data_IF_679640724935
#
_entry.id   IF_679640724935
#
_cell.length_a   1.000
_cell.length_b   1.000
_cell.length_c   1.000
_cell.angle_alpha   90.00
_cell.angle_beta   90.00
_cell.angle_gamma   90.00
#
_symmetry.space_group_name_H-M   'P 1'
#
loop_
_entity.id
_entity.type
_entity.pdbx_description
1 polymer ?
#
# COMPACT_ATOMS: atom_id res chain seq x y z
N UNK A 1 3.94 -1.52 -8.69
CA UNK A 1 3.13 -1.32 -7.22
C UNK A 1 3.80 -0.38 -7.21
N UNK A 2 3.88 0.71 -5.74
CA UNK A 2 3.86 1.86 -5.13
C UNK A 2 4.70 1.69 -3.76
N UNK A 3 5.54 2.27 -3.95
CA UNK A 3 6.24 2.93 -2.03
C UNK A 3 5.66 3.95 -1.69
N UNK A 4 5.75 4.28 -0.58
CA UNK A 4 5.28 5.49 -0.13
C UNK A 4 6.28 6.86 -0.35
N UNK A 5 6.18 7.18 -1.80
CA UNK A 5 6.81 8.53 -2.05
C UNK A 5 5.89 9.95 -1.92
N UNK A 6 6.14 10.93 -1.11
CA UNK A 6 5.60 11.98 -1.30
C UNK A 6 6.62 13.35 -1.55
N UNK A 7 6.09 13.89 -2.84
CA UNK A 7 7.42 15.30 -3.30
C UNK A 7 8.49 14.56 -3.70
N UNK A 8 8.37 13.21 -4.43
CA UNK A 8 9.87 12.62 -4.90
C UNK A 8 10.72 12.16 -3.10
N UNK A 9 10.34 11.98 -2.31
CA UNK A 9 10.78 11.61 -0.75
C UNK A 9 9.80 10.38 -0.28
N UNK A 10 10.70 9.74 0.50
CA UNK A 10 10.17 8.50 1.07
C UNK A 10 9.56 8.80 2.46
N UNK A 11 8.38 8.91 2.58
CA UNK A 11 8.13 9.21 4.01
C UNK A 11 8.91 8.36 5.37
N UNK A 12 9.28 7.41 5.26
CA UNK A 12 10.35 6.66 5.81
C UNK A 12 11.22 5.66 5.47
N UNK A 13 11.74 5.22 6.06
CA UNK A 13 13.00 4.02 5.37
C UNK A 13 13.45 2.83 6.66
N UNK A 14 13.64 1.85 6.01
CA UNK A 14 14.11 0.90 6.85
C UNK A 14 13.38 -0.05 6.95
N UNK A 15 13.32 -1.11 8.03
CA UNK A 15 12.90 -2.32 8.60
C UNK A 15 11.71 -2.46 9.56
N UNK A 16 10.59 -2.75 8.68
CA UNK A 16 9.32 -2.34 10.20
C UNK A 16 9.69 -3.15 10.98
N UNK A 17 9.58 -2.82 12.13
CA UNK A 17 9.96 -3.43 13.74
C UNK A 17 11.52 -3.24 14.32
N UNK A 18 12.49 -2.24 13.49
CA UNK A 18 13.47 -2.42 13.63
C UNK A 18 13.84 -0.59 13.78
N UNK A 19 13.62 0.23 12.70
CA UNK A 19 14.08 1.45 12.19
C UNK A 19 12.75 2.00 11.85
N UNK A 20 11.50 1.54 11.35
CA UNK A 20 10.23 2.06 11.31
C UNK A 20 9.09 1.20 12.39
N UNK A 21 8.42 1.83 13.26
CA UNK A 21 6.87 1.59 13.70
C UNK A 21 6.20 0.76 12.72
N UNK A 22 5.28 -0.10 13.46
CA UNK A 22 4.16 -0.68 13.13
C UNK A 22 3.42 0.74 12.94
N UNK A 23 3.28 1.64 13.14
CA UNK A 23 2.51 2.69 13.05
C UNK A 23 2.66 3.53 12.36
N UNK A 24 3.66 3.89 11.91
CA UNK A 24 4.35 4.67 11.11
C UNK A 24 4.34 3.74 9.48
N UNK A 25 4.77 2.84 9.35
CA UNK A 25 4.51 1.91 8.26
C UNK A 25 3.00 1.48 7.79
N UNK A 26 1.52 1.71 8.69
CA UNK A 26 0.55 1.91 8.97
C UNK A 26 0.00 2.63 8.01
N UNK A 27 1.02 4.06 8.40
CA UNK A 27 0.40 5.11 7.23
C UNK A 27 1.12 5.46 6.14
N UNK A 28 2.71 4.56 6.23
CA UNK A 28 3.03 4.28 4.92
C UNK A 28 2.57 3.55 3.82
N UNK A 29 1.40 2.73 4.40
CA UNK A 29 0.98 2.23 3.40
C UNK A 29 -0.06 2.53 3.15
N UNK A 30 -1.14 3.82 3.37
CA UNK A 30 -1.86 4.58 3.19
C UNK A 30 -1.70 5.75 2.64
N UNK A 31 -0.15 6.22 1.96
CA UNK A 31 0.53 6.84 0.98
C UNK A 31 0.43 5.85 -0.48
N UNK A 32 1.20 4.64 -0.12
CA UNK A 32 1.08 3.75 -1.16
C UNK A 32 0.02 3.16 -1.65
N UNK A 33 -1.42 3.49 -1.22
CA UNK A 33 -2.62 3.06 -1.30
C UNK A 33 -3.04 4.34 -2.56
N UNK A 34 -3.09 5.37 -1.82
CA UNK A 34 -3.44 7.06 -2.38
C UNK A 34 -2.14 7.32 -3.77
N UNK A 35 -0.96 6.51 -4.09
CA UNK A 35 -0.41 6.51 -4.89
C UNK A 35 -0.59 5.70 -6.33
N UNK A 36 -1.23 4.41 -5.89
CA UNK A 36 -1.45 3.42 -6.26
C UNK A 36 -3.04 3.96 -7.28
N UNK A 37 -3.77 4.65 -6.20
CA UNK A 37 -5.39 5.54 -7.09
C UNK A 37 -4.54 5.95 -8.07
N UNK A 38 -3.85 7.34 -7.52
CA UNK A 38 -3.81 7.92 -8.57
C UNK A 38 -3.10 7.75 -10.16
N UNK A 39 -2.22 6.45 -9.60
CA UNK A 39 -1.36 6.04 -11.18
C UNK A 39 -2.80 4.83 -11.55
N UNK A 40 -3.84 4.60 -11.08
CA UNK A 40 -5.03 3.95 -11.88
C UNK A 40 -5.49 4.75 -12.58
N UNK A 41 -6.04 6.19 -11.70
CA UNK A 41 -7.21 6.90 -12.13
C UNK A 41 -6.02 7.95 -13.66
N UNK A 42 -5.14 8.19 -13.40
CA UNK A 42 -4.39 8.35 -14.64
C UNK A 42 -4.62 7.53 -16.06
N UNK A 43 -4.11 6.04 -15.79
CA UNK A 43 -4.51 5.56 -16.82
C UNK A 43 -6.16 4.88 -17.19
N UNK A 44 -6.97 5.48 -16.25
CA UNK A 44 -8.30 5.05 -16.40
C UNK A 44 -9.40 6.07 -16.98
N UNK A 45 -8.54 7.54 -16.73
CA UNK A 45 -9.48 8.57 -17.26
C UNK A 45 -9.81 9.32 -16.09
N UNK A 46 -9.56 9.06 -14.66
CA UNK A 46 -9.78 9.89 -13.94
C UNK A 46 -10.63 8.69 -12.58
N UNK A 47 -10.33 8.79 -11.72
CA UNK A 47 -10.81 8.02 -10.50
C UNK A 47 -12.29 7.44 -10.23
N UNK A 48 -13.27 8.55 -11.00
CA UNK A 48 -14.51 8.01 -11.56
C UNK A 48 -14.83 6.66 -12.67
N UNK A 49 -13.37 6.35 -13.35
CA UNK A 49 -13.73 5.30 -14.00
C UNK A 49 -13.16 4.22 -13.56
N UNK A 50 -12.82 4.14 -12.09
CA UNK A 50 -12.29 3.11 -11.36
C UNK A 50 -13.37 2.66 -10.47
N UNK A 51 -14.11 1.28 -10.76
CA UNK A 51 -15.44 1.09 -10.19
C UNK A 51 -14.74 0.14 -8.90
N UNK A 52 -14.15 -0.41 -8.99
CA UNK A 52 -13.52 -0.90 -7.38
C UNK A 52 -12.10 -1.90 -7.65
N UNK A 53 -11.81 -1.91 -6.14
CA UNK A 53 -10.13 -2.45 -6.10
C UNK A 53 -11.04 -3.91 -5.71
N UNK A 54 -10.42 -4.47 -6.71
CA UNK A 54 -10.14 -6.66 -6.73
C UNK A 54 -9.06 -6.97 -5.61
N UNK A 55 -7.99 -6.52 -5.53
CA UNK A 55 -6.85 -7.07 -5.19
C UNK A 55 -6.04 -6.06 -4.69
N UNK A 56 -5.44 -6.34 -3.08
CA UNK A 56 -4.48 -5.90 -2.82
C UNK A 56 -3.54 -6.58 -2.31
N UNK A 57 -2.32 -6.44 -2.78
CA UNK A 57 -0.80 -7.21 -2.00
C UNK A 57 0.15 -6.42 -1.06
N UNK A 58 0.42 -6.38 0.07
CA UNK A 58 1.05 -5.48 0.95
C UNK A 58 2.16 -6.19 1.01
N UNK A 59 3.26 -5.46 0.74
CA UNK A 59 4.90 -6.45 0.34
C UNK A 59 5.32 -5.36 1.66
N UNK A 60 5.59 -5.65 2.94
CA UNK A 60 6.24 -5.01 4.28
C UNK A 60 7.99 -5.63 4.38
N UNK A 61 8.93 -4.53 4.33
CA UNK A 61 9.67 -4.92 4.15
C UNK A 61 10.06 -5.01 5.91
N UNK A 62 10.30 -6.53 6.15
CA UNK A 62 10.61 -6.86 8.02
C UNK A 62 11.53 -7.28 8.41
N UNK A 63 11.93 -6.50 10.01
CA UNK A 63 12.74 -7.47 10.77
C UNK A 63 12.46 -8.74 10.69
N UNK A 64 13.49 -9.49 11.23
CA UNK A 64 13.19 -11.37 11.34
C UNK A 64 12.34 -11.09 12.26
N UNK A 65 11.91 -10.93 13.43
CA UNK A 65 10.46 -11.03 14.17
C UNK A 65 9.73 -10.65 14.28
N UNK A 66 9.40 -9.84 12.93
CA UNK A 66 8.08 -8.90 12.74
C UNK A 66 7.11 -9.43 12.34
N UNK A 67 5.98 -10.05 13.05
CA UNK A 67 5.30 -10.53 12.36
C UNK A 67 3.93 -10.10 12.10
N UNK A 68 3.62 -8.20 12.10
CA UNK A 68 2.27 -7.99 12.08
C UNK A 68 2.17 -7.01 10.49
N UNK A 69 2.52 -8.19 9.63
CA UNK A 69 2.54 -7.20 8.61
C UNK A 69 0.88 -7.10 7.77
N UNK A 70 -0.13 -7.96 7.94
CA UNK A 70 -1.69 -7.85 8.22
C UNK A 70 -2.26 -6.06 9.03
N UNK A 71 -1.24 -5.92 9.83
CA UNK A 71 -1.53 -4.82 10.96
C UNK A 71 -0.82 -3.48 9.96
N UNK A 72 -0.22 -3.55 9.23
CA UNK A 72 0.31 -2.86 8.00
C UNK A 72 -0.71 -2.44 6.80
N UNK A 73 -0.63 -3.69 6.21
CA UNK A 73 -1.53 -3.46 4.90
C UNK A 73 -3.09 -3.37 5.63
N UNK A 74 -3.39 -2.93 6.73
CA UNK A 74 -4.70 -2.38 6.80
C UNK A 74 -4.33 -0.87 6.48
N UNK A 75 -3.29 -0.26 6.65
CA UNK A 75 -3.27 1.10 5.83
C UNK A 75 -3.90 1.34 4.22
N UNK A 76 -3.74 0.10 4.01
CA UNK A 76 -3.95 0.45 2.42
C UNK A 76 -5.86 0.17 2.15
N UNK A 77 -5.76 -1.17 2.99
CA UNK A 77 -7.29 -1.67 2.90
C UNK A 77 -8.28 -0.21 3.58
N UNK A 78 -8.10 0.36 4.76
CA UNK A 78 -8.78 1.19 5.42
C UNK A 78 -8.93 2.36 4.37
N UNK A 79 -7.99 2.41 3.16
CA UNK A 79 -8.18 3.93 2.72
C UNK A 79 -9.14 3.51 1.50
N UNK A 80 -8.81 2.49 1.07
CA UNK A 80 -9.16 1.88 -0.03
C UNK A 80 -11.33 1.28 0.52
N UNK A 81 -11.25 1.12 1.77
CA UNK A 81 -12.39 0.93 2.02
C UNK A 81 -13.84 2.09 2.25
N UNK A 82 -12.43 3.65 2.58
CA UNK A 82 -13.38 4.47 2.64
C UNK A 82 -14.13 5.13 1.45
N UNK A 83 -13.46 4.45 0.69
CA UNK A 83 -13.42 5.29 -1.07
C UNK A 83 -14.35 4.05 -1.70
N UNK A 84 -13.97 3.03 -1.53
CA UNK A 84 -15.37 1.92 -2.30
C UNK A 84 -16.00 1.23 -1.57
N UNK A 85 -17.27 1.14 -1.72
CA UNK A 85 -18.53 -0.11 -0.97
C UNK A 85 -17.77 -1.44 -0.85
N UNK A 86 -17.25 -2.04 -2.22
CA UNK A 86 -16.87 -2.96 -2.44
C UNK A 86 -15.56 -4.15 -1.96
N UNK A 87 -15.75 -5.44 -0.83
CA UNK A 87 -15.00 -5.53 -0.44
C UNK A 87 -13.68 -6.12 -1.39
N UNK A 88 -12.27 -6.45 -1.08
CA UNK A 88 -10.80 -6.71 -2.13
C UNK A 88 -10.75 -8.00 -1.46
N UNK A 89 -9.94 -8.47 -2.51
CA UNK A 89 -9.20 -10.10 -1.41
C UNK A 89 -7.78 -8.96 -1.20
N UNK A 90 -6.74 -9.46 -0.26
CA UNK A 90 -5.37 -8.86 0.17
C UNK A 90 -4.56 -10.46 0.47
N UNK A 91 -3.65 -10.24 0.23
CA UNK A 91 -2.21 -10.46 0.79
C UNK A 91 -1.38 -9.67 1.61
N UNK A 92 -1.01 -9.83 2.38
CA UNK A 92 -0.09 -9.21 3.25
C UNK A 92 1.50 -10.12 3.72
N UNK A 93 2.77 -9.63 3.14
CA UNK A 93 3.62 -10.69 3.25
C UNK A 93 5.00 -10.14 3.63
N UNK A 94 5.61 -10.73 4.41
CA UNK A 94 7.44 -9.82 4.92
C UNK A 94 7.95 -10.13 4.05
N UNK A 95 8.90 -9.16 3.08
CA UNK A 95 10.21 -8.97 2.41
C UNK A 95 11.31 -8.54 3.32
N UNK A 96 12.25 -9.27 2.68
CA UNK A 96 14.10 -8.64 3.90
C UNK A 96 13.96 -7.10 3.39
N UNK A 97 13.77 -6.91 2.34
CA UNK A 97 14.22 -5.39 1.56
C UNK A 97 13.17 -5.34 0.39
N UNK A 98 13.05 -3.38 0.12
CA UNK A 98 12.65 -3.08 -0.83
C UNK A 98 12.98 -2.07 -1.64
N UNK A 99 12.82 -1.69 -2.76
CA UNK A 99 13.11 -0.71 -3.15
C UNK A 99 13.62 1.01 -2.30
N UNK A 100 14.82 1.45 -2.63
CA UNK A 100 15.36 2.72 -2.06
C UNK A 100 15.55 2.44 -0.42
N UNK A 101 14.96 0.93 0.04
CA UNK A 101 14.81 0.91 1.55
C UNK A 101 13.35 1.06 1.83
N UNK A 102 12.80 1.31 1.48
CA UNK A 102 11.16 1.96 1.46
C UNK A 102 10.59 0.45 2.72
N UNK A 103 10.01 0.87 3.77
CA UNK A 103 9.39 0.27 4.54
C UNK A 103 7.79 -0.81 4.33
N UNK A 104 7.79 -0.34 2.91
CA UNK A 104 6.12 -1.20 2.43
C UNK A 104 5.96 -0.76 0.78
N UNK A 105 5.27 -1.65 0.43
CA UNK A 105 4.81 -1.72 -1.51
C UNK A 105 3.59 -2.13 -1.22
N UNK A 106 3.07 -1.35 -2.18
CA UNK A 106 1.68 -2.13 -1.91
C UNK A 106 1.24 -2.22 -3.86
N UNK A 107 0.78 -3.22 -3.91
CA UNK A 107 0.38 -3.77 -5.18
C UNK A 107 -0.93 -3.93 -5.73
N UNK A 108 -1.97 -3.18 -7.19
CA UNK A 108 -3.41 -3.06 -6.59
C UNK A 108 -4.03 -3.16 -8.20
N UNK A 109 -4.59 -4.08 -7.98
CA UNK A 109 -5.04 -4.78 -9.41
C UNK A 109 -7.27 -4.03 -8.99
N UNK A 110 -7.39 -2.72 -9.68
CA UNK A 110 -8.67 -2.13 -9.64
C UNK A 110 -9.11 -2.73 -11.27
N UNK A 111 -10.73 -3.04 -10.92
CA UNK A 111 -11.68 -2.84 -12.21
C UNK A 111 -12.09 -0.98 -12.51
N UNK A 112 -11.70 -1.00 -13.81
CA UNK A 112 -12.47 -0.06 -15.06
C UNK A 112 -13.33 0.25 -14.96
N UNK A 113 -14.10 0.98 -15.16
CA UNK A 113 -15.46 0.84 -15.65
C UNK A 113 -15.48 0.29 -17.70
N UNK A 114 -16.62 -0.14 -17.35
CA UNK A 114 -16.28 -0.05 -19.44
C UNK A 114 -17.09 1.18 -19.58
#
# INVERSE_FOLDING_TARGET
GQIPVVDGELVATGLVGAEVSPQDAYRAAQVCALNALAAAAEVAGGVDQLERVLKVTVFVASSPTFTGQASVANGASDTFGKLFDQPHIRSAVGVAALPLGAPCEVEVEFLARS
#
